data_IF_934782823948
#
_entry.id   IF_934782823948
#
_cell.length_a   1.000
_cell.length_b   1.000
_cell.length_c   1.000
_cell.angle_alpha   90.00
_cell.angle_beta   90.00
_cell.angle_gamma   90.00
#
_symmetry.space_group_name_H-M   'P 1'
#
loop_
_entity.id
_entity.type
_entity.pdbx_description
1 polymer ?
#
# COMPACT_ATOMS: atom_id res chain seq x y z
N UNK A 1 -6.45 0.53 11.62
CA UNK A 1 -6.35 0.08 10.36
C UNK A 1 -6.60 0.75 9.33
N UNK A 2 -5.24 1.32 8.58
CA UNK A 2 -5.44 1.81 7.09
C UNK A 2 -6.57 0.89 6.11
N UNK A 3 -7.61 1.34 5.51
CA UNK A 3 -8.39 0.73 4.76
C UNK A 3 -7.29 0.89 3.17
N UNK A 4 -7.71 -0.04 2.07
CA UNK A 4 -6.72 0.32 0.70
C UNK A 4 -8.03 -0.03 -0.16
N UNK A 5 -8.74 1.04 -1.08
CA UNK A 5 -9.72 0.97 -1.81
C UNK A 5 -9.20 -0.20 -2.80
N UNK A 6 -10.22 -1.01 -3.03
CA UNK A 6 -9.76 -1.67 -4.63
C UNK A 6 -9.21 -0.85 -5.85
N UNK A 7 -9.77 0.09 -6.14
CA UNK A 7 -9.00 0.96 -7.22
C UNK A 7 -7.42 1.07 -6.88
N UNK A 8 -7.35 1.30 -5.67
CA UNK A 8 -5.42 2.01 -5.30
C UNK A 8 -5.01 0.09 -5.38
N UNK A 9 -5.71 -1.11 -4.95
CA UNK A 9 -5.10 -2.35 -4.71
C UNK A 9 -4.65 -2.96 -6.03
N UNK A 10 -5.76 -2.57 -7.17
CA UNK A 10 -5.26 -3.04 -8.60
C UNK A 10 -4.39 -2.06 -9.25
N UNK A 11 -4.01 -0.54 -9.08
CA UNK A 11 -3.06 0.07 -9.55
C UNK A 11 -2.25 -0.33 -9.03
N UNK A 12 -1.83 -0.54 -7.99
CA UNK A 12 -0.66 -1.11 -6.93
C UNK A 12 -0.30 -2.85 -7.60
N UNK A 13 -1.16 -3.28 -7.98
CA UNK A 13 -1.16 -4.59 -8.44
C UNK A 13 0.25 -4.34 -10.28
N UNK A 14 -0.98 -4.10 -11.20
CA UNK A 14 -0.50 -3.14 -12.11
C UNK A 14 1.07 -2.74 -12.03
N UNK A 15 1.66 -1.82 -11.00
CA UNK A 15 2.27 -1.15 -11.16
C UNK A 15 3.57 -2.16 -10.51
N UNK A 16 3.13 -3.08 -10.03
CA UNK A 16 4.68 -4.19 -9.63
C UNK A 16 4.27 -5.30 -10.77
N UNK A 17 3.45 -5.53 -11.49
CA UNK A 17 3.67 -6.32 -12.78
C UNK A 17 4.45 -5.71 -13.46
N UNK A 18 4.70 -4.14 -14.24
CA UNK A 18 4.92 -3.48 -15.37
C UNK A 18 6.45 -3.25 -14.26
N UNK A 19 6.13 -3.48 -13.62
CA UNK A 19 8.42 -3.13 -13.32
C UNK A 19 8.31 -4.86 -12.99
N UNK A 20 8.09 -5.35 -12.99
CA UNK A 20 8.25 -7.05 -13.37
C UNK A 20 9.30 -7.74 -11.79
N UNK A 21 8.49 -7.09 -11.11
CA UNK A 21 8.60 -7.13 -9.22
C UNK A 21 8.20 -8.15 -8.80
N UNK A 22 9.14 -9.14 -7.90
CA UNK A 22 8.77 -10.58 -7.63
C UNK A 22 7.80 -10.66 -6.92
N UNK A 23 6.84 -11.63 -7.20
CA UNK A 23 6.20 -11.77 -6.68
C UNK A 23 5.64 -11.86 -4.70
N UNK A 24 6.81 -12.07 -4.37
CA UNK A 24 6.49 -12.06 -2.61
C UNK A 24 7.14 -10.79 -1.93
N UNK A 25 7.88 -9.53 -3.13
CA UNK A 25 7.89 -7.85 -2.81
C UNK A 25 6.94 -7.37 -3.42
N UNK A 26 6.54 -6.29 -2.64
CA UNK A 26 5.12 -5.02 -2.86
C UNK A 26 5.58 -4.26 -2.06
N UNK A 27 4.96 -3.14 -2.16
CA UNK A 27 4.66 -1.66 -1.47
C UNK A 27 4.55 -1.81 0.05
N UNK A 28 5.56 -1.47 0.81
CA UNK A 28 5.94 -1.24 1.77
C UNK A 28 5.40 0.55 2.20
N UNK A 29 4.37 0.54 3.34
CA UNK A 29 4.10 2.37 3.82
C UNK A 29 5.06 2.39 4.42
N UNK A 30 6.02 3.34 4.80
CA UNK A 30 6.76 3.36 6.02
C UNK A 30 6.38 5.56 5.99
N UNK A 31 6.82 5.43 7.25
CA UNK A 31 6.47 6.73 7.84
C UNK A 31 7.66 7.58 7.91
N UNK A 32 8.11 8.94 7.41
CA UNK A 32 9.34 9.39 7.17
C UNK A 32 9.57 10.78 7.50
N UNK A 33 10.15 11.44 8.49
CA UNK A 33 9.62 13.16 9.35
C UNK A 33 8.42 13.62 8.79
N UNK A 34 7.29 12.83 9.16
CA UNK A 34 5.84 13.35 9.20
C UNK A 34 5.17 13.29 7.76
N UNK A 35 5.74 12.28 6.59
CA UNK A 35 4.78 12.08 5.69
C UNK A 35 5.02 10.62 5.58
N UNK A 36 4.15 10.15 4.75
CA UNK A 36 4.07 8.85 4.31
C UNK A 36 4.50 8.56 2.87
N UNK A 37 5.15 7.41 2.53
CA UNK A 37 5.84 6.99 1.42
C UNK A 37 5.55 5.50 1.67
N UNK A 38 5.35 5.25 -0.10
CA UNK A 38 5.25 3.71 -0.45
C UNK A 38 7.44 3.70 -0.98
N UNK A 39 7.74 2.07 -0.78
CA UNK A 39 8.82 2.05 -1.24
C UNK A 39 8.69 0.06 -1.20
N UNK A 40 9.17 -0.25 -2.56
CA UNK A 40 9.15 -1.60 -3.08
C UNK A 40 9.93 -2.19 -1.38
N UNK A 41 9.28 -2.88 -1.05
CA UNK A 41 9.81 -4.06 0.32
C UNK A 41 9.55 -5.95 0.13
N UNK A 42 10.44 -6.28 1.08
CA UNK A 42 8.85 -7.76 1.60
C UNK A 42 8.60 -7.49 2.57
N UNK A 43 7.92 -8.44 3.24
CA UNK A 43 6.84 -8.65 4.03
C UNK A 43 7.97 -9.19 5.33
N UNK A 44 8.01 -8.42 6.67
CA UNK A 44 8.20 -9.02 8.15
C UNK A 44 7.21 -10.13 8.50
N UNK A 45 7.36 -10.30 9.66
CA UNK A 45 6.68 -11.33 10.33
C UNK A 45 5.07 -10.31 10.64
N UNK A 46 5.89 -9.22 11.07
CA UNK A 46 4.49 -8.82 12.21
C UNK A 46 3.91 -7.74 10.99
N UNK A 47 3.97 -8.03 9.92
CA UNK A 47 3.57 -6.72 8.67
C UNK A 47 1.99 -7.46 8.29
N UNK A 48 1.08 -6.30 8.23
CA UNK A 48 -0.50 -6.79 7.72
C UNK A 48 0.16 -6.17 6.42
N UNK A 49 -0.72 -7.57 5.46
CA UNK A 49 0.61 -7.90 4.15
C UNK A 49 -1.16 -7.79 3.46
N UNK A 50 -1.66 -7.25 2.64
CA UNK A 50 -2.68 -7.39 1.28
C UNK A 50 -2.14 -7.88 -0.09
N UNK A 51 -2.70 -9.32 -0.18
CA UNK A 51 -2.34 -9.83 -1.20
C UNK A 51 -3.59 -9.51 -2.49
N UNK A 52 -3.06 -10.15 -3.60
CA UNK A 52 -4.04 -9.87 -4.77
C UNK A 52 -3.14 -11.22 -5.63
N UNK A 53 -4.35 -12.18 -5.71
CA UNK A 53 -3.70 -13.29 -6.77
C UNK A 53 -2.41 -13.75 -6.69
N UNK A 54 -2.22 -14.35 -5.29
CA UNK A 54 -0.90 -14.40 -4.17
C UNK A 54 0.23 -13.82 -4.19
N UNK A 55 -0.15 -12.44 -4.86
CA UNK A 55 1.26 -12.10 -4.66
C UNK A 55 0.55 -10.99 -3.65
N UNK A 56 2.04 -10.11 -3.29
CA UNK A 56 2.61 -9.21 -1.98
C UNK A 56 1.94 -7.94 -3.26
N UNK A 57 0.73 -7.20 -2.49
CA UNK A 57 0.52 -5.76 -3.25
C UNK A 57 1.04 -4.81 -2.36
N UNK A 58 0.51 -4.37 -1.04
CA UNK A 58 0.75 -3.97 -0.25
C UNK A 58 1.40 -4.17 1.25
N UNK A 59 1.81 -3.54 2.51
CA UNK A 59 2.23 -4.58 3.47
C UNK A 59 2.44 -3.01 4.10
N UNK A 60 2.20 -3.03 5.73
CA UNK A 60 2.63 -1.75 6.52
C UNK A 60 2.61 -2.25 8.07
N UNK A 61 3.45 -1.66 8.50
CA UNK A 61 4.04 -1.99 9.40
C UNK A 61 2.89 -2.29 11.15
N UNK A 62 2.93 -2.60 12.13
CA UNK A 62 1.76 -2.11 13.21
C UNK A 62 1.66 -0.71 13.66
N UNK A 63 2.49 -0.33 13.54
CA UNK A 63 2.41 1.14 14.36
C UNK A 63 2.11 2.08 13.53
N UNK A 64 2.22 1.82 11.91
CA UNK A 64 2.16 2.61 11.14
C UNK A 64 0.21 2.31 10.47
N UNK A 65 -0.11 1.47 10.82
CA UNK A 65 -1.11 0.54 10.22
C UNK A 65 -2.42 0.87 11.58
N UNK A 66 -1.90 0.91 12.83
CA UNK A 66 -2.77 1.86 13.92
C UNK A 66 -2.71 2.98 13.92
N UNK A 67 -1.20 3.71 13.55
CA UNK A 67 -1.48 5.43 13.52
C UNK A 67 -2.27 6.03 12.34
N UNK A 68 -2.94 5.42 11.23
CA UNK A 68 -3.55 5.15 10.03
C UNK A 68 -4.75 4.72 10.42
N UNK A 69 -5.52 4.58 11.63
CA UNK A 69 -6.84 4.38 11.72
C UNK A 69 -7.83 5.24 11.38
N UNK A 70 -8.89 4.54 10.58
CA UNK A 70 -10.07 5.33 9.97
C UNK A 70 -9.31 6.27 8.71
N UNK A 71 -8.51 5.56 7.91
CA UNK A 71 -7.82 6.34 6.93
C UNK A 71 -8.11 5.63 5.47
N UNK A 72 -8.01 6.01 4.53
CA UNK A 72 -8.22 4.84 3.16
C UNK A 72 -6.95 5.22 2.38
N UNK A 73 -6.28 4.43 1.97
CA UNK A 73 -5.86 4.78 0.66
C UNK A 73 -6.50 4.41 -0.44
N UNK A 74 -6.53 5.58 -1.10
CA UNK A 74 -6.94 5.22 -2.98
C UNK A 74 -6.27 6.17 -3.66
N UNK A 75 -7.10 5.99 -5.18
CA UNK A 75 -6.48 6.97 -6.08
C UNK A 75 -7.18 8.49 -6.21
N UNK A 76 -6.64 9.40 -6.46
CA UNK A 76 -6.90 10.51 -6.30
C UNK A 76 -8.04 10.74 -7.29
N UNK A 77 -9.07 11.62 -7.31
CA UNK A 77 -10.36 11.99 -8.03
C UNK A 77 -9.85 12.13 -9.05
N UNK A 78 -10.29 11.69 -10.97
CA UNK A 78 -9.64 12.28 -12.04
C UNK A 78 -8.06 12.02 -12.49
N UNK A 79 -7.09 11.45 -11.20
CA UNK A 79 -5.72 10.96 -11.30
C UNK A 79 -5.49 9.46 -10.97
N UNK A 80 -5.79 8.46 -11.99
CA UNK A 80 -5.85 6.89 -11.58
C UNK A 80 -4.22 6.38 -11.11
N UNK A 81 -3.10 7.69 -11.74
CA UNK A 81 -2.05 7.10 -10.78
C UNK A 81 -1.06 7.62 -9.67
N UNK A 82 -2.07 9.06 -9.08
CA UNK A 82 -1.66 9.06 -7.84
C UNK A 82 -2.92 9.05 -6.74
N UNK A 83 -1.96 8.18 -5.51
CA UNK A 83 -2.63 7.71 -4.68
C UNK A 83 -1.98 8.88 -3.67
N UNK A 84 -3.63 8.97 -2.92
CA UNK A 84 -3.82 9.55 -1.73
C UNK A 84 -4.36 8.97 -0.47
N UNK A 85 -3.94 9.59 0.91
CA UNK A 85 -4.88 9.33 1.99
C UNK A 85 -5.67 10.49 2.39
N UNK A 86 -7.19 9.91 2.41
CA UNK A 86 -8.36 10.30 2.68
C UNK A 86 -8.85 9.62 4.06
N UNK A 87 -9.28 10.32 5.06
CA UNK A 87 -10.02 10.40 6.50
C UNK A 87 -11.52 9.90 5.94
N UNK A 88 -11.77 8.65 6.75
CA UNK A 88 -13.19 8.35 6.58
C UNK A 88 -14.04 9.00 7.51
#
# INVERSE_FOLDING_TARGET
MIQVSEAASTALLEALEDASVPPEAGYRLAATEGVYKLRLDRPSSDDRVIREEERVVFMVEPEVDDALEGVVLDLKEGDSKRLTLQVV
#
